data_IF_487040787027
#
_entry.id   IF_487040787027
#
_cell.length_a   1.000
_cell.length_b   1.000
_cell.length_c   1.000
_cell.angle_alpha   90.00
_cell.angle_beta   90.00
_cell.angle_gamma   90.00
#
_symmetry.space_group_name_H-M   'P 1'
#
loop_
_entity.id
_entity.type
_entity.pdbx_description
1 polymer ?
#
# COMPACT_ATOMS: atom_id res chain seq x y z
N UNK A 1 -5.96 34.54 7.68
CA UNK A 1 -5.39 33.47 6.91
C UNK A 1 -6.31 32.15 7.30
N UNK A 2 -6.60 31.40 6.36
CA UNK A 2 -7.52 30.43 6.72
C UNK A 2 -6.33 29.18 7.87
N UNK A 3 -7.13 28.85 9.03
CA UNK A 3 -6.88 27.98 9.86
C UNK A 3 -5.73 26.81 8.98
N UNK A 4 -4.72 25.79 9.10
CA UNK A 4 -4.11 24.96 8.25
C UNK A 4 -5.00 23.71 9.05
N UNK A 5 -5.90 23.33 8.18
CA UNK A 5 -6.66 22.09 8.31
C UNK A 5 -5.72 20.66 9.05
N UNK A 6 -6.56 20.31 10.20
CA UNK A 6 -5.97 19.06 11.12
C UNK A 6 -5.36 18.14 10.49
N UNK A 7 -4.07 17.62 10.55
CA UNK A 7 -3.12 16.29 10.34
C UNK A 7 -3.92 14.74 10.06
N UNK A 8 -5.38 14.83 11.01
CA UNK A 8 -5.49 13.46 10.49
C UNK A 8 -6.67 13.97 9.87
N UNK A 9 -7.43 14.95 9.18
CA UNK A 9 -8.17 15.30 8.62
C UNK A 9 -7.95 15.27 7.09
N UNK A 10 -6.65 15.70 6.83
CA UNK A 10 -5.75 15.78 6.05
C UNK A 10 -5.13 14.37 5.30
N UNK A 11 -5.17 13.56 6.25
CA UNK A 11 -4.91 12.28 6.02
C UNK A 11 -6.47 11.48 5.46
N UNK A 12 -6.93 11.64 6.19
CA UNK A 12 -8.41 11.15 5.77
C UNK A 12 -9.02 11.31 4.47
N UNK A 13 -8.98 13.21 3.98
CA UNK A 13 -8.89 13.62 3.17
C UNK A 13 -8.46 12.78 1.82
N UNK A 14 -7.27 12.77 2.35
CA UNK A 14 -6.01 11.92 0.80
C UNK A 14 -6.45 10.47 0.66
N UNK A 15 -6.65 9.80 1.76
CA UNK A 15 -7.04 8.57 1.54
C UNK A 15 -8.80 8.72 0.77
N UNK A 16 -9.99 9.35 0.97
CA UNK A 16 -10.86 9.62 0.55
C UNK A 16 -10.27 10.08 -0.84
N UNK A 17 -9.76 11.05 -1.41
CA UNK A 17 -9.11 11.45 -2.88
C UNK A 17 -8.69 10.14 -3.64
N UNK A 18 -7.38 9.65 -3.05
CA UNK A 18 -7.07 8.31 -3.55
C UNK A 18 -8.06 7.61 -3.75
N UNK A 19 -8.97 6.83 -2.83
CA UNK A 19 -9.85 5.49 -2.94
C UNK A 19 -10.78 6.60 -4.11
N UNK A 20 -11.38 7.10 -4.10
CA UNK A 20 -12.38 7.88 -4.99
C UNK A 20 -11.69 7.94 -6.52
N UNK A 21 -10.87 8.33 -6.48
CA UNK A 21 -10.18 8.77 -7.95
C UNK A 21 -9.85 7.20 -8.68
N UNK A 22 -9.25 6.23 -7.67
CA UNK A 22 -8.69 5.25 -8.28
C UNK A 22 -10.27 4.58 -8.52
N UNK A 23 -11.22 4.09 -7.67
CA UNK A 23 -12.28 3.54 -8.09
C UNK A 23 -12.82 4.04 -9.29
N UNK A 24 -13.05 5.20 -9.53
CA UNK A 24 -13.63 6.04 -10.69
C UNK A 24 -12.90 5.73 -11.73
N UNK A 25 -12.05 5.93 -11.78
CA UNK A 25 -10.77 5.42 -13.01
C UNK A 25 -11.31 3.31 -13.29
N UNK A 26 -11.02 2.82 -12.22
CA UNK A 26 -10.81 1.33 -12.21
C UNK A 26 -13.19 1.02 -13.13
N UNK A 27 -13.73 1.75 -12.59
CA UNK A 27 -14.98 1.58 -13.39
C UNK A 27 -15.07 2.08 -15.01
N UNK A 28 -14.39 3.07 -15.16
CA UNK A 28 -14.43 3.81 -16.14
C UNK A 28 -13.53 3.19 -17.46
N UNK A 29 -12.05 2.21 -16.63
CA UNK A 29 -11.42 1.58 -17.79
C UNK A 29 -11.93 0.39 -17.35
N UNK A 30 -13.06 -0.53 -16.54
CA UNK A 30 -13.51 -1.68 -16.88
C UNK A 30 -14.75 -2.07 -18.46
N UNK A 31 -15.23 -0.95 -18.84
CA UNK A 31 -15.43 -0.78 -20.16
C UNK A 31 -14.36 -0.94 -21.12
N UNK A 32 -13.15 -0.79 -20.99
CA UNK A 32 -12.35 -0.72 -22.37
C UNK A 32 -11.17 -1.90 -21.96
N UNK A 33 -10.54 -1.94 -21.13
CA UNK A 33 -9.52 -2.95 -20.95
C UNK A 33 -10.00 -4.27 -19.98
N UNK A 34 -9.61 -5.33 -20.29
CA UNK A 34 -9.99 -6.55 -19.45
C UNK A 34 -9.89 -6.39 -18.22
N UNK A 35 -10.61 -7.48 -17.48
CA UNK A 35 -10.11 -7.58 -15.70
C UNK A 35 -9.17 -8.07 -15.41
N UNK A 36 -8.51 -9.17 -16.40
CA UNK A 36 -7.55 -9.82 -16.12
C UNK A 36 -6.15 -8.99 -16.07
N UNK A 37 -5.78 -7.68 -16.92
CA UNK A 37 -4.99 -7.17 -16.96
C UNK A 37 -4.26 -6.61 -15.28
N UNK A 38 -4.05 -7.25 -14.58
CA UNK A 38 -3.57 -6.69 -12.87
C UNK A 38 -2.75 -5.69 -13.06
N UNK A 39 -1.83 -6.08 -14.32
CA UNK A 39 -0.27 -5.34 -14.39
C UNK A 39 -1.04 -3.97 -14.72
N UNK A 40 -1.81 -3.57 -15.50
CA UNK A 40 -2.23 -2.03 -15.86
C UNK A 40 -3.29 -1.94 -14.78
N UNK A 41 -3.72 -2.31 -14.02
CA UNK A 41 -4.47 -2.06 -12.72
C UNK A 41 -3.77 -1.12 -11.76
N UNK A 42 -2.41 -2.24 -11.36
CA UNK A 42 -1.45 -1.65 -10.66
C UNK A 42 -0.97 -0.47 -11.09
N UNK A 43 -0.40 -0.25 -12.58
CA UNK A 43 0.61 0.77 -12.89
C UNK A 43 -0.39 2.11 -12.62
N UNK A 44 -1.79 1.93 -13.29
CA UNK A 44 -2.53 3.11 -12.92
C UNK A 44 -2.97 3.58 -11.08
N UNK A 45 -2.96 2.69 -10.39
CA UNK A 45 -2.98 3.08 -9.26
C UNK A 45 -2.00 3.50 -8.71
N UNK A 46 -0.34 2.95 -8.96
CA UNK A 46 0.92 3.60 -8.52
C UNK A 46 0.35 4.92 -9.14
N UNK A 47 0.04 5.29 -10.60
CA UNK A 47 0.10 6.76 -10.66
C UNK A 47 -0.62 7.54 -10.51
N UNK A 48 -1.99 7.22 -9.22
CA UNK A 48 -2.93 8.15 -8.86
C UNK A 48 -2.52 8.06 -7.72
N UNK A 49 -1.59 7.11 -7.10
CA UNK A 49 -1.04 7.55 -5.49
C UNK A 49 -0.19 8.73 -5.77
N UNK A 50 0.83 8.87 -6.89
CA UNK A 50 1.63 9.41 -7.02
C UNK A 50 1.28 11.17 -7.14
N UNK A 51 0.02 10.98 -8.10
CA UNK A 51 -0.32 12.06 -8.41
C UNK A 51 -1.23 12.88 -7.26
N UNK A 52 -2.30 11.91 -6.55
CA UNK A 52 -2.90 12.74 -5.08
C UNK A 52 -1.66 12.98 -4.49
N UNK A 53 -0.78 12.38 -3.83
CA UNK A 53 0.48 12.53 -3.09
C UNK A 53 1.66 14.14 -3.51
N UNK A 54 1.72 14.01 -5.04
CA UNK A 54 1.90 15.59 -5.38
C UNK A 54 1.26 16.48 -5.01
N UNK A 55 -0.26 16.82 -5.38
CA UNK A 55 -1.37 17.57 -4.61
C UNK A 55 -1.11 17.92 -3.46
N UNK A 56 -1.29 16.87 -2.48
CA UNK A 56 -1.21 16.83 -1.54
C UNK A 56 -0.12 17.76 -0.84
N UNK A 57 1.01 17.14 -1.19
CA UNK A 57 2.46 17.83 -0.60
C UNK A 57 2.80 19.41 -1.31
N UNK A 58 2.11 19.24 -2.71
CA UNK A 58 2.25 20.85 -3.32
C UNK A 58 1.45 21.84 -2.48
N UNK A 59 -0.19 21.57 -1.81
CA UNK A 59 -0.80 22.33 -0.68
C UNK A 59 -0.14 22.21 0.73
N UNK A 60 0.36 21.94 0.86
CA UNK A 60 1.50 22.24 2.44
C UNK A 60 2.98 22.39 1.93
N UNK A 61 3.37 23.04 0.60
CA UNK A 61 4.61 23.20 0.22
C UNK A 61 5.82 22.56 1.04
N UNK A 62 5.62 20.97 0.51
CA UNK A 62 6.73 19.79 1.10
C UNK A 62 6.90 19.26 -0.53
N UNK A 63 7.85 18.30 -0.22
CA UNK A 63 8.40 17.63 -1.12
C UNK A 63 8.00 15.89 -0.94
N UNK A 64 8.48 15.22 -1.77
CA UNK A 64 8.67 14.22 -1.75
C UNK A 64 9.81 13.23 -0.68
N UNK A 65 10.52 14.40 -0.72
CA UNK A 65 12.04 13.79 -0.01
C UNK A 65 11.11 14.16 2.11
N UNK A 66 10.22 14.92 2.30
CA UNK A 66 9.94 15.04 3.54
C UNK A 66 8.51 13.74 3.52
N UNK A 67 8.62 12.85 3.52
CA UNK A 67 7.59 11.53 3.51
C UNK A 67 8.45 10.25 3.30
N UNK A 68 9.61 10.38 3.10
CA UNK A 68 10.42 9.54 3.19
C UNK A 68 10.36 9.00 1.29
N UNK A 69 10.57 9.39 0.86
CA UNK A 69 10.29 9.16 -0.88
C UNK A 69 11.62 9.92 -1.40
N UNK A 70 12.77 9.15 -1.15
CA UNK A 70 14.28 9.41 -1.74
C UNK A 70 15.28 8.64 -1.26
N UNK A 71 16.49 8.71 -2.19
CA UNK A 71 16.96 7.66 -2.31
C UNK A 71 18.31 8.39 -1.34
N UNK A 72 18.60 7.42 -1.07
CA UNK A 72 20.45 7.61 -0.02
C UNK A 72 20.93 6.57 0.18
N UNK A 73 22.39 6.92 0.74
CA UNK A 73 23.41 5.58 0.66
C UNK A 73 22.87 4.22 1.07
N UNK A 74 21.64 4.44 2.71
CA UNK A 74 21.47 3.29 3.24
C UNK A 74 19.97 2.59 2.80
N UNK A 75 19.68 2.95 1.64
CA UNK A 75 18.33 2.90 1.55
C UNK A 75 18.34 1.40 0.70
N UNK A 76 19.45 1.04 0.44
CA UNK A 76 19.19 -0.26 -0.23
C UNK A 76 19.72 -1.23 0.56
N UNK A 77 20.25 -1.28 2.04
CA UNK A 77 20.61 -1.77 3.26
C UNK A 77 18.98 -2.12 3.96
N UNK A 78 17.93 -0.56 3.99
CA UNK A 78 17.41 -0.91 4.74
C UNK A 78 16.19 -1.46 3.61
N UNK A 79 16.16 -1.60 2.31
CA UNK A 79 15.33 -2.32 1.52
C UNK A 79 15.45 -4.19 1.64
N UNK A 80 16.96 -4.41 1.93
CA UNK A 80 17.70 -5.80 2.00
C UNK A 80 16.57 -6.51 3.00
N UNK A 81 17.17 -5.24 4.64
CA UNK A 81 16.95 -5.73 5.85
C UNK A 81 15.17 -5.64 5.52
N UNK A 82 14.48 -5.01 5.34
CA UNK A 82 13.04 -5.16 5.08
C UNK A 82 12.27 -6.23 4.72
N UNK A 83 13.04 -7.02 2.94
CA UNK A 83 12.53 -8.23 2.70
C UNK A 83 13.06 -9.76 3.70
N UNK A 84 14.00 -9.38 4.62
CA UNK A 84 14.79 -10.56 5.21
C UNK A 84 13.46 -10.40 6.65
N UNK A 85 12.88 -8.83 7.02
CA UNK A 85 12.31 -9.12 8.19
C UNK A 85 10.82 -9.38 7.66
N UNK A 86 10.57 -9.13 6.23
CA UNK A 86 8.97 -9.75 5.57
C UNK A 86 9.01 -11.34 5.26
N UNK A 87 10.02 -11.88 5.12
CA UNK A 87 10.37 -13.23 4.90
C UNK A 87 9.61 -14.26 6.25
N UNK A 88 10.48 -13.48 7.09
CA UNK A 88 10.58 -14.39 8.71
C UNK A 88 9.62 -14.27 9.38
N UNK A 89 8.72 -13.30 9.03
CA UNK A 89 6.88 -12.91 9.42
C UNK A 89 6.15 -13.41 8.64
N UNK A 90 6.66 -13.80 7.08
CA UNK A 90 5.90 -14.68 6.86
C UNK A 90 5.91 -16.23 6.92
N UNK A 91 7.18 -16.53 6.97
CA UNK A 91 7.81 -17.53 7.76
C UNK A 91 7.38 -18.20 9.08
N UNK A 92 7.22 -17.57 9.97
CA UNK A 92 6.62 -17.42 11.13
C UNK A 92 4.87 -17.98 11.18
N UNK A 93 4.33 -16.87 10.66
CA UNK A 93 2.64 -16.94 10.16
C UNK A 93 2.79 -18.10 9.82
N UNK A 94 3.04 -18.67 8.88
CA UNK A 94 3.05 -19.76 8.01
C UNK A 94 3.16 -21.08 8.70
N UNK A 95 4.26 -21.01 9.80
CA UNK A 95 4.46 -22.12 10.98
C UNK A 95 3.19 -22.11 11.89
N UNK A 96 2.61 -20.78 12.12
CA UNK A 96 1.70 -20.74 13.09
C UNK A 96 0.34 -21.32 12.76
N UNK A 97 -0.17 -21.11 11.09
CA UNK A 97 -0.61 -21.77 10.40
C UNK A 97 -1.26 -22.81 10.62
N UNK A 98 0.39 -23.58 10.84
CA UNK A 98 0.09 -25.18 9.70
C UNK A 98 -0.14 -25.68 11.20
N UNK A 99 0.60 -25.18 12.36
CA UNK A 99 0.17 -25.77 13.99
C UNK A 99 -0.80 -25.51 14.51
N UNK A 100 -1.68 -24.39 14.05
CA UNK A 100 -3.53 -24.51 14.54
C UNK A 100 -3.81 -24.46 13.77
N UNK A 101 -4.00 -24.96 12.33
CA UNK A 101 -5.36 -24.91 11.97
C UNK A 101 -5.87 -25.92 11.13
N UNK A 102 -4.89 -27.20 11.42
CA UNK A 102 -4.68 -28.27 10.88
C UNK A 102 -4.41 -28.51 9.37
N UNK A 103 -4.07 -27.40 8.58
CA UNK A 103 -3.73 -27.59 7.31
C UNK A 103 -2.40 -28.64 7.20
N UNK A 104 -2.48 -29.12 5.82
CA UNK A 104 -1.17 -30.07 5.61
C UNK A 104 -0.45 -29.52 4.65
N UNK A 105 0.42 -28.84 4.57
CA UNK A 105 1.81 -29.01 3.32
C UNK A 105 1.96 -30.24 2.57
N UNK A 106 1.06 -29.76 1.21
CA UNK A 106 1.47 -31.47 0.13
C UNK A 106 2.90 -31.14 -1.30
N UNK A 107 3.48 -31.46 -1.50
CA UNK A 107 4.25 -31.28 -2.40
C UNK A 107 3.45 -31.41 -3.61
N UNK A 108 3.36 -30.16 -4.95
CA UNK A 108 2.84 -30.34 -5.77
C UNK A 108 3.97 -30.76 -7.12
N UNK A 109 3.94 -31.82 -7.72
CA UNK A 109 5.31 -32.18 -8.25
C UNK A 109 4.55 -31.46 -9.46
N UNK A 110 3.78 -30.70 -10.04
CA UNK A 110 3.79 -30.13 -11.06
C UNK A 110 3.70 -28.45 -10.75
N UNK A 111 4.75 -28.10 -9.51
CA UNK A 111 4.62 -26.78 -9.35
C UNK A 111 6.16 -26.12 -10.06
N UNK A 112 5.45 -25.19 -10.65
CA UNK A 112 6.83 -24.46 -11.32
C UNK A 112 6.98 -23.18 -10.63
N UNK A 113 8.09 -23.12 -9.84
CA UNK A 113 8.75 -22.07 -9.68
C UNK A 113 8.70 -20.50 -10.63
N UNK A 114 9.06 -20.91 -11.96
CA UNK A 114 8.94 -19.53 -12.96
C UNK A 114 7.62 -18.63 -13.25
N UNK A 115 6.63 -19.84 -13.26
CA UNK A 115 5.16 -19.92 -13.41
C UNK A 115 4.76 -18.88 -11.75
N UNK A 116 4.96 -19.97 -10.79
CA UNK A 116 4.75 -18.65 -10.14
C UNK A 116 4.94 -17.19 -9.57
N UNK A 117 6.27 -16.92 -9.70
CA UNK A 117 7.13 -15.62 -9.86
C UNK A 117 6.22 -14.65 -10.45
N UNK A 118 6.94 -15.60 -11.84
CA UNK A 118 5.91 -14.42 -12.91
C UNK A 118 4.26 -14.20 -12.79
N UNK A 119 3.58 -15.20 -12.17
CA UNK A 119 2.15 -14.42 -11.27
C UNK A 119 2.06 -14.03 -10.25
N UNK A 120 3.22 -13.91 -9.42
CA UNK A 120 3.45 -12.93 -8.01
C UNK A 120 3.76 -11.31 -8.51
N UNK A 121 4.30 -11.20 -9.75
CA UNK A 121 5.30 -10.24 -10.29
C UNK A 121 4.29 -8.82 -10.28
N UNK A 122 2.92 -8.85 -10.31
CA UNK A 122 1.78 -8.05 -10.34
C UNK A 122 1.80 -7.20 -8.77
N UNK A 123 2.19 -8.43 -7.73
CA UNK A 123 1.58 -7.70 -6.28
C UNK A 123 2.42 -6.96 -6.37
N UNK A 124 3.84 -7.18 -6.41
CA UNK A 124 4.89 -5.86 -6.21
C UNK A 124 4.33 -4.13 -6.40
N UNK A 125 4.03 -4.07 -7.67
CA UNK A 125 3.43 -2.73 -7.85
C UNK A 125 2.33 -2.56 -7.00
N UNK A 126 1.09 -3.79 -6.88
CA UNK A 126 0.03 -3.33 -6.28
C UNK A 126 0.47 -2.96 -4.52
N UNK A 127 1.36 -3.68 -4.09
CA UNK A 127 2.26 -3.51 -2.90
C UNK A 127 2.39 -1.72 -2.85
N UNK A 128 3.05 -2.03 -3.45
CA UNK A 128 3.70 -0.59 -3.92
C UNK A 128 2.83 0.95 -3.51
N UNK A 129 1.59 0.60 -4.54
CA UNK A 129 0.95 1.84 -4.71
C UNK A 129 0.17 1.97 -3.52
N UNK A 130 -0.28 0.93 -2.25
CA UNK A 130 -0.59 0.64 -1.08
C UNK A 130 0.25 0.85 -0.07
N UNK A 131 1.28 1.39 -0.05
CA UNK A 131 2.19 1.56 0.58
C UNK A 131 2.73 3.09 0.67
N UNK A 132 2.67 3.82 -1.07
CA UNK A 132 2.25 4.82 -1.36
C UNK A 132 0.99 5.47 -0.77
N UNK A 133 -0.24 5.41 -1.01
CA UNK A 133 -1.51 5.78 -0.48
C UNK A 133 -1.74 6.18 0.64
N UNK A 134 -1.10 4.84 1.73
CA UNK A 134 -1.56 4.54 3.48
C UNK A 134 -0.18 4.81 4.19
N UNK A 135 0.92 4.69 3.47
CA UNK A 135 2.48 4.85 4.58
C UNK A 135 2.83 5.90 4.03
N UNK A 136 2.88 6.67 2.95
CA UNK A 136 3.81 7.89 2.95
C UNK A 136 3.46 8.92 2.73
N UNK A 137 2.08 9.70 2.48
CA UNK A 137 1.92 11.22 3.10
C UNK A 137 0.84 10.97 4.02
N UNK A 138 0.19 9.90 4.15
CA UNK A 138 -0.71 9.72 5.65
C UNK A 138 0.07 9.76 7.05
N UNK A 139 0.78 8.39 7.24
CA UNK A 139 1.59 8.30 8.06
C UNK A 139 2.65 9.54 8.14
N UNK A 140 3.40 10.24 7.74
CA UNK A 140 4.42 11.02 7.80
C UNK A 140 3.45 12.40 8.00
N UNK A 141 2.57 12.68 8.30
CA UNK A 141 1.24 13.53 8.32
C UNK A 141 0.24 13.83 9.60
N UNK A 142 0.28 12.73 9.66
CA UNK A 142 -0.19 12.47 11.18
C UNK A 142 0.56 12.33 12.13
N UNK A 143 1.77 11.57 12.05
CA UNK A 143 2.65 11.15 12.67
C UNK A 143 3.45 12.73 13.57
N UNK A 144 3.56 13.87 12.85
CA UNK A 144 3.29 15.06 13.63
C UNK A 144 3.02 15.79 15.05
N UNK A 145 1.72 15.35 14.85
CA UNK A 145 0.64 15.28 15.90
C UNK A 145 0.46 14.81 16.88
N UNK A 146 0.44 13.01 16.59
CA UNK A 146 -0.29 12.10 17.62
C UNK A 146 0.67 11.30 18.08
N UNK A 147 2.65 11.36 17.36
CA UNK A 147 3.37 10.16 17.68
C UNK A 147 3.24 9.23 16.96
N UNK A 148 4.45 7.74 17.34
CA UNK A 148 4.45 6.67 16.69
C UNK A 148 2.93 5.77 16.36
N UNK A 149 2.75 5.97 17.44
CA UNK A 149 1.94 4.28 17.85
C UNK A 149 0.75 4.65 17.44
N UNK A 150 0.10 6.02 17.53
CA UNK A 150 -1.27 6.36 17.24
C UNK A 150 -1.23 6.18 15.84
N UNK A 151 0.11 6.81 15.05
CA UNK A 151 -0.12 7.00 13.74
C UNK A 151 0.03 5.71 13.32
N UNK A 152 0.52 4.57 13.39
CA UNK A 152 0.23 3.40 13.18
C UNK A 152 -1.21 2.81 13.03
N UNK A 153 -1.96 2.56 14.08
CA UNK A 153 -3.01 2.10 14.36
C UNK A 153 -4.03 3.29 13.74
N UNK A 154 -4.30 4.70 13.15
CA UNK A 154 -4.90 5.20 12.71
C UNK A 154 -4.33 4.54 11.09
N UNK A 155 -3.55 4.56 10.68
CA UNK A 155 -3.13 4.47 9.08
C UNK A 155 -3.11 3.08 8.66
N UNK A 156 -3.20 1.89 9.71
CA UNK A 156 -4.18 1.06 9.64
C UNK A 156 -5.48 0.26 9.78
N UNK A 157 -6.27 1.39 10.88
CA UNK A 157 -7.35 1.65 10.44
C UNK A 157 -8.11 1.72 8.28
N UNK A 158 -7.43 3.07 8.23
CA UNK A 158 -7.31 3.59 6.84
C UNK A 158 -7.55 2.42 5.77
N UNK A 159 -6.27 1.96 6.02
CA UNK A 159 -6.00 0.90 5.15
C UNK A 159 -6.89 -0.03 5.04
N UNK A 160 -7.76 -0.79 6.56
CA UNK A 160 -8.26 -1.55 6.59
C UNK A 160 -9.95 -1.15 5.83
N UNK A 161 -10.47 0.10 6.38
CA UNK A 161 -11.38 0.94 5.77
C UNK A 161 -11.35 0.68 3.99
N UNK A 162 -10.32 1.09 4.09
CA UNK A 162 -10.37 0.98 2.03
C UNK A 162 -10.28 -0.76 1.81
N UNK A 163 -9.94 -1.72 2.35
CA UNK A 163 -10.15 -3.03 1.73
C UNK A 163 -11.52 -3.54 2.11
N UNK A 164 -12.39 -3.18 3.13
CA UNK A 164 -13.64 -3.03 3.10
C UNK A 164 -14.50 -2.58 1.99
N UNK A 165 -14.11 -1.24 1.38
CA UNK A 165 -14.83 -0.64 0.88
C UNK A 165 -14.86 -1.71 -1.11
N UNK A 166 -13.47 -1.91 -1.23
CA UNK A 166 -13.17 -2.96 -2.13
C UNK A 166 -14.07 -4.38 -2.21
N UNK A 167 -14.70 -4.63 -1.41
CA UNK A 167 -15.52 -5.56 -1.36
C UNK A 167 -14.41 -6.70 -0.48
N UNK A 168 -13.80 -6.82 0.18
CA UNK A 168 -13.03 -7.84 1.18
C UNK A 168 -14.48 -7.63 2.34
N UNK A 169 -15.16 -8.71 2.70
CA UNK A 169 -15.99 -9.32 3.85
C UNK A 169 -15.26 -9.76 5.01
N UNK A 170 -15.44 -9.07 6.11
CA UNK A 170 -14.89 -9.44 7.48
C UNK A 170 -15.62 -11.37 7.79
#
# INVERSE_FOLDING_TARGET
MPKPLHPILKAILFCIAFTGIYVLIYFLKSSVIPASSQRIHAGIGIAVALLVTALFLRMDKRRFRDIGLYWEGRTLSRFVLGIVIGVGLMGALTVAVILFSGFKIKWNPDSNLLKFLWGSLPLLPLAYMEELAFRAYPLETIKKKTGIRNTILLTALLFGAYHLANGWTL
#
